data_IF_620200426272
#
_entry.id   IF_620200426272
#
_cell.length_a   1.000
_cell.length_b   1.000
_cell.length_c   1.000
_cell.angle_alpha   90.00
_cell.angle_beta   90.00
_cell.angle_gamma   90.00
#
_symmetry.space_group_name_H-M   'P 1'
#
loop_
_entity.id
_entity.type
_entity.pdbx_description
1 polymer ?
#
# COMPACT_ATOMS: atom_id res chain seq x y z
N UNK A 1 7.40 -15.76 -18.47
CA UNK A 1 7.27 -14.58 -18.53
C UNK A 1 5.97 -13.73 -17.68
N UNK A 2 6.10 -12.66 -16.64
CA UNK A 2 4.93 -12.13 -15.61
C UNK A 2 4.26 -11.32 -17.11
N UNK A 3 2.98 -11.53 -17.47
CA UNK A 3 2.12 -10.87 -18.36
C UNK A 3 1.73 -10.15 -17.65
N UNK A 4 1.65 -8.85 -18.25
CA UNK A 4 0.53 -6.90 -17.46
C UNK A 4 -0.09 -7.55 -16.79
N UNK A 5 -0.81 -8.46 -16.77
CA UNK A 5 -1.68 -8.61 -15.82
C UNK A 5 -1.08 -9.23 -14.47
N UNK A 6 -0.06 -9.97 -14.08
CA UNK A 6 0.67 -10.19 -12.93
C UNK A 6 0.92 -8.63 -12.53
N UNK A 7 1.30 -7.70 -13.10
CA UNK A 7 1.73 -6.40 -12.10
C UNK A 7 0.57 -5.77 -11.69
N UNK A 8 0.68 -5.54 -10.58
CA UNK A 8 0.05 -4.72 -9.52
C UNK A 8 -0.19 -3.88 -10.12
N UNK A 9 -1.44 -2.83 -9.77
CA UNK A 9 -2.28 -1.35 -9.86
C UNK A 9 -1.29 -0.43 -9.57
N UNK A 10 -1.19 0.06 -10.48
CA UNK A 10 -0.32 1.59 -10.17
C UNK A 10 -0.84 2.65 -9.21
N UNK A 11 -1.96 2.58 -8.87
CA UNK A 11 -2.73 2.73 -7.81
C UNK A 11 -2.18 1.78 -6.47
N UNK A 12 -2.15 1.10 -6.18
CA UNK A 12 -1.44 0.19 -5.22
C UNK A 12 -0.42 0.67 -4.72
N UNK A 13 0.96 0.58 -5.80
CA UNK A 13 2.29 1.16 -6.04
C UNK A 13 2.48 2.31 -5.10
N UNK A 14 1.62 3.38 -5.70
CA UNK A 14 1.43 4.53 -5.63
C UNK A 14 1.18 4.98 -4.10
N UNK A 15 -0.33 4.21 -3.57
CA UNK A 15 -0.47 3.99 -2.03
C UNK A 15 0.75 3.17 -0.91
N UNK A 16 1.14 2.40 -1.59
CA UNK A 16 2.43 1.35 -0.70
C UNK A 16 3.68 2.64 -0.19
N UNK A 17 3.79 3.48 -1.93
CA UNK A 17 5.38 4.43 -1.65
C UNK A 17 4.39 5.16 -0.92
N UNK A 18 3.52 6.09 -0.81
CA UNK A 18 3.51 6.98 0.06
C UNK A 18 3.21 6.42 1.51
N UNK A 19 2.43 5.37 1.50
CA UNK A 19 2.45 4.72 2.61
C UNK A 19 3.63 4.71 3.53
N UNK A 20 4.58 4.26 2.91
CA UNK A 20 6.27 3.47 3.05
C UNK A 20 6.88 4.77 3.40
N UNK A 21 7.04 6.16 2.60
CA UNK A 21 7.26 7.34 2.74
C UNK A 21 7.32 7.96 3.93
N UNK A 22 5.73 7.95 4.51
CA UNK A 22 5.28 9.05 5.27
C UNK A 22 5.32 8.22 7.02
N UNK A 23 5.46 6.97 6.54
CA UNK A 23 5.14 5.72 8.10
C UNK A 23 3.50 5.90 8.52
N UNK A 24 2.69 6.44 8.08
CA UNK A 24 0.94 6.30 8.43
C UNK A 24 0.44 5.91 7.05
N UNK A 25 -0.81 5.10 7.35
CA UNK A 25 -1.89 5.07 6.40
C UNK A 25 -2.59 6.58 6.30
N UNK A 26 -2.80 6.82 7.39
CA UNK A 26 -3.84 8.21 7.70
C UNK A 26 -3.10 9.51 6.99
N UNK A 27 -1.95 9.37 7.16
CA UNK A 27 -0.86 10.46 5.93
C UNK A 27 -0.67 10.34 4.55
N UNK A 28 -0.76 9.05 4.22
CA UNK A 28 -0.81 8.19 3.14
C UNK A 28 -2.20 9.15 2.38
N UNK A 29 -3.75 8.75 3.66
CA UNK A 29 -4.35 8.70 2.61
C UNK A 29 -4.63 10.21 2.53
N UNK A 30 -4.45 11.37 3.46
CA UNK A 30 -4.39 12.50 3.39
C UNK A 30 -3.82 12.99 2.15
N UNK A 31 -2.49 12.90 1.86
CA UNK A 31 -1.43 13.02 0.49
C UNK A 31 -2.64 12.65 -1.20
N UNK A 32 -2.96 11.19 -0.74
CA UNK A 32 -3.26 10.70 -2.25
C UNK A 32 -4.84 11.32 -2.43
N UNK A 33 -5.45 12.10 -1.31
CA UNK A 33 -6.92 12.19 -1.14
C UNK A 33 -7.47 11.16 -1.55
N UNK A 34 -7.74 10.23 -0.76
CA UNK A 34 -7.98 8.42 -0.31
C UNK A 34 -8.53 8.80 1.45
N UNK A 35 -9.42 8.07 1.31
CA UNK A 35 -9.95 7.25 2.61
C UNK A 35 -8.48 6.26 3.31
N UNK A 36 -8.50 6.21 4.75
CA UNK A 36 -7.55 5.35 5.15
C UNK A 36 -8.19 4.23 4.97
N UNK A 37 -9.45 3.64 4.54
CA UNK A 37 -10.16 2.52 4.60
C UNK A 37 -9.48 1.77 3.24
N UNK A 38 -9.39 2.91 2.35
CA UNK A 38 -9.35 2.46 0.60
C UNK A 38 -7.28 2.68 0.73
N UNK A 39 -6.67 3.01 1.61
CA UNK A 39 -5.27 2.77 1.67
C UNK A 39 -5.11 1.77 1.99
N UNK A 40 -5.73 1.34 3.14
CA UNK A 40 -5.18 -0.37 3.25
C UNK A 40 -5.90 -1.42 2.76
N UNK A 41 -7.23 -1.50 1.84
CA UNK A 41 -7.53 -1.84 1.16
C UNK A 41 -6.03 -1.99 -0.43
N UNK A 42 -6.27 -0.78 -0.92
CA UNK A 42 -4.83 -1.28 -1.87
C UNK A 42 -4.09 -1.67 -1.65
N UNK A 43 -3.45 -1.42 -0.45
CA UNK A 43 -2.18 -2.28 0.19
C UNK A 43 -2.33 -3.62 0.46
N UNK A 44 -3.60 -4.09 0.61
CA UNK A 44 -3.91 -5.33 0.86
C UNK A 44 -4.00 -6.32 -0.67
N UNK A 45 -4.59 -5.64 -1.78
CA UNK A 45 -4.31 -5.76 -2.88
C UNK A 45 -2.99 -6.11 -3.29
N UNK A 46 -1.84 -5.57 -3.05
CA UNK A 46 -0.80 -5.11 -3.69
C UNK A 46 -0.02 -6.84 -3.01
N UNK A 47 -0.44 -6.74 -1.45
CA UNK A 47 0.16 -8.07 -0.96
C UNK A 47 -0.44 -9.16 -1.19
N UNK A 48 -1.66 -9.51 -1.99
CA UNK A 48 -1.84 -10.54 -2.63
C UNK A 48 -1.74 -10.29 -3.84
N UNK A 49 -0.95 -9.43 -4.66
CA UNK A 49 -0.65 -10.28 -5.75
C UNK A 49 0.94 -10.45 -5.86
N UNK A 50 1.47 -10.22 -4.47
CA UNK A 50 2.74 -10.35 -4.84
C UNK A 50 3.49 -11.21 -3.46
N UNK A 51 2.04 -11.94 -2.82
CA UNK A 51 1.66 -13.15 -2.33
C UNK A 51 3.29 -12.91 -0.78
N UNK A 52 3.48 -11.57 -0.97
CA UNK A 52 4.76 -11.29 0.78
C UNK A 52 3.82 -10.21 1.49
N UNK A 53 3.58 -10.25 2.41
CA UNK A 53 3.42 -8.92 3.11
C UNK A 53 4.45 -7.71 3.12
N UNK A 54 4.00 -6.37 2.97
CA UNK A 54 4.56 -5.51 2.33
C UNK A 54 5.61 -5.00 3.74
N UNK A 55 4.88 -4.85 4.95
CA UNK A 55 5.25 -4.38 5.95
C UNK A 55 5.50 -5.69 6.92
N UNK A 56 7.18 -5.40 7.53
CA UNK A 56 7.78 -5.65 8.74
C UNK A 56 7.07 -5.03 9.46
N UNK A 57 6.48 -5.93 10.57
CA UNK A 57 5.67 -5.67 11.75
C UNK A 57 6.93 -4.67 12.96
N UNK A 58 6.98 -3.89 12.74
CA UNK A 58 6.59 -2.32 13.60
C UNK A 58 5.77 -1.97 13.76
N UNK A 59 4.94 -2.39 14.81
CA UNK A 59 3.70 -1.84 15.10
C UNK A 59 3.46 -0.47 15.80
N UNK A 60 4.33 -0.21 16.31
CA UNK A 60 4.87 0.97 17.06
C UNK A 60 5.04 2.71 15.67
N UNK A 61 4.91 2.29 14.51
CA UNK A 61 5.66 3.43 13.69
C UNK A 61 4.81 3.88 12.58
N UNK A 62 3.50 3.22 12.60
CA UNK A 62 2.56 3.23 11.47
C UNK A 62 0.70 4.10 11.82
N UNK A 63 0.56 4.88 12.65
CA UNK A 63 -0.42 5.33 13.61
C UNK A 63 0.15 6.89 12.54
#
# INVERSE_FOLDING_TARGET
MPDASDLPPLAALRVFEAAARLLSFTKAAEELGMTQAAVSYQIKVLEDRIGAPSFCADRARWN
#
